data_IF_506531258717
#
_entry.id   IF_506531258717
#
_cell.length_a   1.000
_cell.length_b   1.000
_cell.length_c   1.000
_cell.angle_alpha   90.00
_cell.angle_beta   90.00
_cell.angle_gamma   90.00
#
_symmetry.space_group_name_H-M   'P 1'
#
loop_
_entity.id
_entity.type
_entity.pdbx_description
1 polymer ?
#
# COMPACT_ATOMS: atom_id res chain seq x y z
N UNK A 1 3.20 -13.27 -6.95
CA UNK A 1 2.84 -11.75 -7.19
C UNK A 1 3.79 -11.46 -6.33
N UNK A 2 4.45 -10.05 -5.82
CA UNK A 2 4.98 -9.77 -4.77
C UNK A 2 3.88 -9.01 -3.51
N UNK A 3 4.53 -9.32 -2.45
CA UNK A 3 3.61 -8.17 -1.72
C UNK A 3 4.20 -7.13 -1.09
N UNK A 4 3.35 -6.18 -0.88
CA UNK A 4 3.80 -4.51 -0.40
C UNK A 4 3.45 -4.11 1.18
N UNK A 5 3.98 -3.84 1.48
CA UNK A 5 3.85 -3.01 3.10
C UNK A 5 3.59 -1.86 2.92
N UNK A 6 2.39 -1.55 3.29
CA UNK A 6 2.20 0.15 3.03
C UNK A 6 1.97 1.42 4.18
N UNK A 7 2.00 2.31 4.78
CA UNK A 7 1.19 3.34 5.44
C UNK A 7 1.00 4.47 4.76
N UNK A 8 -0.04 4.87 5.36
CA UNK A 8 -1.10 5.80 4.33
C UNK A 8 -1.67 6.29 5.95
N UNK A 9 -2.68 7.52 5.32
CA UNK A 9 -3.74 7.97 5.90
C UNK A 9 -5.13 8.48 5.05
N UNK A 10 -6.08 7.96 5.55
CA UNK A 10 -7.30 7.97 4.81
C UNK A 10 -7.98 9.31 5.04
N UNK A 11 -8.76 9.57 4.10
CA UNK A 11 -9.81 10.95 4.04
C UNK A 11 -10.01 12.18 5.73
N UNK A 12 -9.75 11.57 6.74
CA UNK A 12 -10.13 11.89 8.04
C UNK A 12 -8.52 11.94 8.35
N UNK A 13 -8.08 11.93 8.11
CA UNK A 13 -6.63 11.72 8.52
C UNK A 13 -5.83 11.15 9.01
N UNK A 14 -6.93 9.56 9.82
CA UNK A 14 -6.01 8.54 10.58
C UNK A 14 -5.68 7.91 9.75
N UNK A 15 -4.12 7.71 10.42
CA UNK A 15 -3.64 6.56 9.70
C UNK A 15 -3.80 5.10 9.74
N UNK A 16 -3.68 4.71 8.34
CA UNK A 16 -3.88 3.07 7.87
C UNK A 16 -2.60 2.84 7.81
N UNK A 17 -2.55 1.34 7.65
CA UNK A 17 -1.46 0.55 7.35
C UNK A 17 -2.11 -1.08 6.99
N UNK A 18 -1.30 -1.55 6.30
CA UNK A 18 -1.86 -2.99 5.88
C UNK A 18 -0.37 -3.46 4.81
N UNK A 19 -0.94 -4.69 4.60
CA UNK A 19 0.08 -5.65 3.16
C UNK A 19 -0.87 -5.36 2.12
N UNK A 20 -0.52 -5.54 0.77
CA UNK A 20 -1.50 -5.91 -0.41
C UNK A 20 -0.53 -6.62 -1.93
N UNK A 21 -1.45 -7.34 -1.91
CA UNK A 21 -0.69 -8.29 -2.94
C UNK A 21 -0.89 -7.78 -4.41
N UNK A 22 0.08 -7.48 -5.21
CA UNK A 22 0.10 -6.73 -6.47
C UNK A 22 1.13 -6.91 -7.16
N UNK A 23 1.26 -6.68 -8.70
CA UNK A 23 1.69 -6.50 -9.81
C UNK A 23 3.01 -6.13 -9.69
N UNK A 24 3.16 -4.75 -8.88
CA UNK A 24 3.85 -3.41 -9.14
C UNK A 24 3.33 -2.44 -7.72
N UNK A 25 4.36 -1.92 -7.73
CA UNK A 25 4.07 -0.45 -6.89
C UNK A 25 3.25 0.53 -7.20
N UNK A 26 3.00 0.79 -8.59
CA UNK A 26 2.17 1.77 -8.97
C UNK A 26 0.67 0.91 -8.77
N UNK A 27 0.74 -0.22 -9.07
CA UNK A 27 -0.97 -1.21 -8.66
C UNK A 27 -1.02 -0.89 -7.35
N UNK A 28 -0.23 -0.68 -6.60
CA UNK A 28 -0.71 -0.55 -5.09
C UNK A 28 -1.01 0.44 -5.01
N UNK A 29 -0.37 1.69 -5.19
CA UNK A 29 -0.77 2.98 -4.86
C UNK A 29 -2.22 3.36 -5.87
N UNK A 30 -2.75 2.65 -7.05
CA UNK A 30 -3.87 2.82 -7.78
C UNK A 30 -5.15 2.14 -6.89
N UNK A 31 -4.54 1.09 -6.29
CA UNK A 31 -5.35 -0.04 -4.93
C UNK A 31 -5.84 0.76 -4.40
N UNK A 32 -4.97 2.14 -3.64
CA UNK A 32 -4.65 2.78 -2.08
C UNK A 32 -5.81 4.27 -2.70
N UNK A 33 -5.30 4.46 -3.36
CA UNK A 33 -5.89 6.07 -4.46
C UNK A 33 -7.95 5.69 -4.46
N UNK A 34 -7.96 4.36 -4.78
CA UNK A 34 -9.48 3.90 -4.50
C UNK A 34 -10.22 3.70 -3.83
N UNK A 35 -9.24 3.52 -2.33
CA UNK A 35 -10.25 3.43 -1.15
C UNK A 35 -9.53 4.80 -0.35
N UNK A 36 -9.36 6.10 -1.06
CA UNK A 36 -8.89 7.05 -0.46
C UNK A 36 -8.24 7.26 0.38
N UNK A 37 -7.40 6.56 0.01
CA UNK A 37 -5.98 6.37 1.37
C UNK A 37 -4.67 7.06 0.56
N UNK A 38 -4.14 8.04 1.54
CA UNK A 38 -3.00 8.80 0.57
C UNK A 38 -1.64 8.21 1.49
N UNK A 39 -0.68 7.21 0.47
CA UNK A 39 -0.02 6.72 0.96
C UNK A 39 1.10 7.56 1.45
N UNK A 40 2.13 7.53 2.63
CA UNK A 40 3.00 7.78 3.16
C UNK A 40 4.09 7.24 3.14
N UNK A 41 4.42 5.68 3.09
CA UNK A 41 4.83 5.19 3.06
C UNK A 41 4.58 3.46 2.04
N UNK A 42 5.47 2.74 0.78
CA UNK A 42 5.22 1.89 0.37
C UNK A 42 6.46 0.76 -0.12
N UNK A 43 6.63 -0.20 0.37
CA UNK A 43 7.76 -1.08 0.84
C UNK A 43 7.56 -2.14 0.26
N UNK A 44 8.64 -2.97 -0.87
CA UNK A 44 8.30 -4.06 -1.29
C UNK A 44 8.83 -5.01 -0.18
N UNK A 45 7.66 -6.21 -0.24
CA UNK A 45 8.25 -7.52 1.23
C UNK A 45 8.81 -8.25 -0.21
N UNK A 46 9.93 -8.27 -0.35
CA UNK A 46 10.86 -9.44 -1.12
C UNK A 46 10.20 -10.75 -0.76
N UNK A 47 10.28 -11.65 -1.40
CA UNK A 47 9.27 -12.84 -1.03
C UNK A 47 10.32 -13.52 0.33
N UNK A 48 9.53 -14.02 1.37
CA UNK A 48 10.29 -15.21 1.79
C UNK A 48 10.88 -16.15 1.38
N UNK A 49 12.32 -16.16 1.04
CA UNK A 49 13.06 -17.22 1.00
C UNK A 49 13.02 -18.48 1.70
#
# INVERSE_FOLDING_TARGET
>A
MPSYEWRGRDRTGAVRSGVLVADSKEAVFALLRRQQIVPTTVKEKGKEV
#
